data_IF_217254240032
#
_entry.id   IF_217254240032
#
_cell.length_a   1.000
_cell.length_b   1.000
_cell.length_c   1.000
_cell.angle_alpha   90.00
_cell.angle_beta   90.00
_cell.angle_gamma   90.00
#
_symmetry.space_group_name_H-M   'P 1'
#
loop_
_entity.id
_entity.type
_entity.pdbx_description
1 polymer ?
#
# COMPACT_ATOMS: atom_id res chain seq x y z
N UNK A 1 -28.66 -70.30 -52.37
CA UNK A 1 -29.55 -70.35 -51.77
C UNK A 1 -28.88 -70.54 -50.24
N UNK A 2 -28.24 -69.27 -49.53
CA UNK A 2 -27.60 -68.82 -48.19
C UNK A 2 -28.94 -68.99 -46.80
N UNK A 3 -28.57 -69.78 -46.35
CA UNK A 3 -29.16 -69.50 -44.77
C UNK A 3 -28.60 -68.64 -44.29
N UNK A 4 -29.34 -67.57 -43.80
CA UNK A 4 -29.54 -66.61 -42.54
C UNK A 4 -29.63 -67.28 -41.50
N UNK A 5 -28.52 -67.08 -40.58
CA UNK A 5 -28.75 -67.93 -39.01
C UNK A 5 -28.72 -66.92 -38.39
N UNK A 6 -30.21 -66.65 -37.97
CA UNK A 6 -30.98 -65.47 -37.37
C UNK A 6 -29.62 -65.71 -35.57
N UNK A 7 -29.64 -64.67 -35.45
CA UNK A 7 -28.60 -64.63 -33.87
C UNK A 7 -29.61 -64.56 -33.06
N UNK A 8 -29.51 -65.35 -31.63
CA UNK A 8 -31.15 -65.17 -31.03
C UNK A 8 -30.99 -64.52 -30.02
N UNK A 9 -32.15 -63.00 -29.73
CA UNK A 9 -32.24 -62.01 -29.76
C UNK A 9 -31.56 -62.46 -27.92
N UNK A 10 -30.06 -61.89 -27.37
CA UNK A 10 -30.34 -61.43 -26.17
C UNK A 10 -30.95 -60.77 -25.21
N UNK A 11 -31.62 -61.42 -24.82
CA UNK A 11 -32.34 -61.30 -23.57
C UNK A 11 -31.94 -60.35 -22.28
N UNK A 12 -32.04 -59.26 -22.27
CA UNK A 12 -31.33 -58.61 -21.17
C UNK A 12 -31.64 -59.23 -19.40
N UNK A 13 -30.74 -59.03 -19.17
CA UNK A 13 -30.54 -60.08 -17.92
C UNK A 13 -31.64 -59.21 -16.74
N UNK A 14 -32.76 -60.01 -16.28
CA UNK A 14 -33.49 -59.47 -15.70
C UNK A 14 -32.84 -59.33 -13.82
N UNK A 15 -32.66 -58.13 -13.96
CA UNK A 15 -31.39 -57.79 -12.54
C UNK A 15 -32.43 -58.13 -11.14
N UNK A 16 -32.32 -59.40 -10.31
CA UNK A 16 -32.91 -59.89 -9.19
C UNK A 16 -33.53 -58.39 -8.45
N UNK A 17 -34.82 -58.28 -7.62
CA UNK A 17 -34.38 -57.07 -6.89
C UNK A 17 -33.39 -57.36 -5.72
N UNK A 18 -33.18 -58.23 -5.44
CA UNK A 18 -31.89 -58.57 -4.53
C UNK A 18 -30.88 -57.52 -5.07
N UNK A 19 -30.44 -57.61 -6.13
CA UNK A 19 -29.38 -56.83 -7.36
C UNK A 19 -29.79 -55.33 -7.66
N UNK A 20 -31.07 -54.95 -6.86
CA UNK A 20 -31.04 -53.31 -7.14
C UNK A 20 -31.34 -52.84 -5.93
N UNK A 21 -31.27 -53.46 -4.66
CA UNK A 21 -31.03 -53.08 -3.55
C UNK A 21 -29.86 -52.88 -3.06
N UNK A 22 -28.95 -53.70 -3.59
CA UNK A 22 -27.33 -53.49 -3.23
C UNK A 22 -26.70 -52.45 -3.98
N UNK A 23 -27.50 -51.77 -6.03
CA UNK A 23 -26.86 -50.91 -6.30
C UNK A 23 -27.18 -49.63 -5.49
N UNK A 24 -28.43 -49.34 -5.08
CA UNK A 24 -29.12 -48.33 -3.77
C UNK A 24 -27.77 -47.75 -2.92
N UNK A 25 -27.38 -49.33 -2.27
CA UNK A 25 -26.70 -49.01 -1.34
C UNK A 25 -25.34 -48.58 -1.41
N UNK A 26 -24.87 -48.68 -2.72
CA UNK A 26 -23.58 -48.99 -3.14
C UNK A 26 -23.63 -46.98 -3.41
N UNK A 27 -24.55 -46.67 -4.38
CA UNK A 27 -24.69 -44.96 -5.03
C UNK A 27 -25.09 -44.12 -3.37
N UNK A 28 -25.87 -44.49 -2.59
CA UNK A 28 -26.04 -43.54 -0.89
C UNK A 28 -24.78 -43.92 -0.35
N UNK A 29 -23.82 -44.79 -0.17
CA UNK A 29 -22.96 -44.68 0.58
C UNK A 29 -21.61 -43.57 -0.17
N UNK A 30 -21.79 -44.02 -1.51
CA UNK A 30 -20.97 -42.69 -2.46
C UNK A 30 -21.34 -41.17 -2.16
N UNK A 31 -22.59 -40.91 -2.36
CA UNK A 31 -22.99 -39.77 -1.86
C UNK A 31 -23.00 -39.49 -0.41
N UNK A 32 -22.38 -40.00 0.44
CA UNK A 32 -22.66 -39.80 2.01
C UNK A 32 -21.16 -39.94 1.99
N UNK A 33 -20.14 -39.94 1.14
CA UNK A 33 -18.76 -40.11 1.49
C UNK A 33 -18.23 -38.87 0.65
N UNK A 34 -19.18 -38.37 0.02
CA UNK A 34 -19.01 -36.80 -1.21
C UNK A 34 -19.76 -35.33 0.10
N UNK A 35 -20.72 -36.09 0.04
CA UNK A 35 -21.14 -35.27 1.39
C UNK A 35 -20.22 -34.58 2.65
N UNK A 36 -19.72 -36.04 3.21
CA UNK A 36 -18.78 -35.64 4.28
C UNK A 36 -17.81 -34.89 3.85
N UNK A 37 -16.97 -35.54 2.65
CA UNK A 37 -16.03 -34.92 2.23
C UNK A 37 -16.35 -32.88 1.69
N UNK A 38 -17.07 -33.20 1.76
CA UNK A 38 -18.02 -31.38 1.45
C UNK A 38 -18.26 -30.63 2.64
N UNK A 39 -18.43 -31.68 3.39
CA UNK A 39 -18.84 -31.01 5.10
C UNK A 39 -17.39 -31.01 5.79
N UNK A 40 -16.54 -31.44 5.29
CA UNK A 40 -15.11 -31.60 6.48
C UNK A 40 -14.26 -30.43 6.41
N UNK A 41 -14.83 -30.29 4.10
CA UNK A 41 -14.04 -28.76 3.79
C UNK A 41 -14.80 -27.55 4.10
N UNK A 42 -16.26 -27.40 4.65
CA UNK A 42 -16.92 -26.61 5.31
C UNK A 42 -16.39 -26.16 6.71
N UNK A 43 -16.34 -27.39 7.40
CA UNK A 43 -16.08 -26.82 8.72
C UNK A 43 -14.17 -26.36 8.72
N UNK A 44 -13.70 -27.18 8.18
CA UNK A 44 -12.02 -26.82 7.93
C UNK A 44 -11.86 -24.76 7.09
N UNK A 45 -12.81 -24.50 6.74
CA UNK A 45 -13.31 -23.24 6.02
C UNK A 45 -13.65 -22.21 7.05
N UNK A 46 -14.55 -22.70 7.92
CA UNK A 46 -14.99 -22.28 9.14
C UNK A 46 -14.51 -21.83 9.74
N UNK A 47 -13.37 -22.96 10.66
CA UNK A 47 -11.99 -22.92 11.86
C UNK A 47 -11.53 -21.48 11.09
N UNK A 48 -10.59 -21.72 9.80
CA UNK A 48 -10.07 -21.41 9.12
C UNK A 48 -10.15 -19.44 9.45
N UNK A 49 -11.52 -19.37 8.98
CA UNK A 49 -12.37 -17.73 9.20
C UNK A 49 -12.29 -17.35 10.40
N UNK A 50 -12.31 -17.77 11.22
CA UNK A 50 -12.36 -17.32 13.11
C UNK A 50 -10.92 -16.58 13.18
N UNK A 51 -10.14 -17.39 12.76
CA UNK A 51 -8.79 -16.84 12.84
C UNK A 51 -8.04 -16.30 12.52
N UNK A 52 -8.40 -15.61 11.25
CA UNK A 52 -8.06 -14.29 10.46
C UNK A 52 -8.82 -12.80 10.87
N UNK A 53 -7.93 -12.19 11.69
CA UNK A 53 -8.88 -10.69 11.54
C UNK A 53 -8.88 -10.50 10.27
N UNK A 54 -10.20 -9.31 9.98
CA UNK A 54 -10.02 -9.29 8.18
C UNK A 54 -9.49 -8.07 8.47
N UNK A 55 -8.93 -7.61 9.41
CA UNK A 55 -8.32 -6.10 9.45
C UNK A 55 -6.64 -6.47 9.07
N UNK A 56 -5.83 -7.89 9.10
CA UNK A 56 -4.91 -8.15 8.19
C UNK A 56 -5.04 -8.82 6.76
N UNK A 57 -6.01 -8.74 6.31
CA UNK A 57 -6.32 -8.23 4.83
C UNK A 57 -5.46 -7.99 4.36
N UNK A 58 -4.65 -7.85 3.20
CA UNK A 58 -3.41 -7.13 2.72
C UNK A 58 -4.89 -6.44 1.75
N UNK A 59 -5.78 -6.88 1.01
CA UNK A 59 -7.16 -6.22 0.47
C UNK A 59 -7.43 -4.98 1.38
N UNK A 60 -8.19 -5.59 2.62
CA UNK A 60 -8.83 -4.51 3.55
C UNK A 60 -8.07 -3.26 3.98
N UNK A 61 -6.38 -3.35 4.00
CA UNK A 61 -5.77 -2.33 4.34
C UNK A 61 -5.38 -1.35 3.00
N UNK A 62 -5.73 -2.22 1.57
CA UNK A 62 -4.92 -1.27 0.92
C UNK A 62 -6.45 -0.35 0.41
N UNK A 63 -7.98 -1.08 0.99
CA UNK A 63 -9.11 -0.19 0.49
C UNK A 63 -9.22 0.72 1.34
N UNK A 64 -8.71 0.40 2.86
CA UNK A 64 -9.50 1.88 3.74
C UNK A 64 -8.00 2.51 3.57
N UNK A 65 -6.32 2.44 3.24
CA UNK A 65 -5.92 3.35 2.92
C UNK A 65 -6.01 3.97 1.56
N UNK A 66 -6.80 3.73 0.48
CA UNK A 66 -6.76 3.93 -0.70
C UNK A 66 -8.35 5.07 -0.63
N UNK A 67 -9.13 4.57 0.08
CA UNK A 67 -10.28 5.76 0.58
C UNK A 67 -9.83 7.17 1.48
N UNK A 68 -8.98 6.61 2.49
CA UNK A 68 -8.17 7.64 3.05
C UNK A 68 -7.43 8.90 2.15
N UNK A 69 -6.47 7.82 1.72
CA UNK A 69 -5.54 9.12 0.01
C UNK A 69 -6.90 10.14 -0.61
N UNK A 70 -7.70 8.75 -1.06
CA UNK A 70 -8.52 9.55 -1.84
C UNK A 70 -9.47 10.85 -1.57
N UNK A 71 -10.03 10.77 -0.06
CA UNK A 71 -10.27 11.74 0.86
C UNK A 71 -9.98 13.26 0.88
N UNK A 72 -8.52 13.15 1.16
CA UNK A 72 -7.40 13.90 1.06
C UNK A 72 -7.07 14.61 -0.10
N UNK A 73 -6.98 14.28 -1.23
CA UNK A 73 -6.62 14.22 -2.59
C UNK A 73 -7.58 15.01 -3.04
N UNK A 74 -9.09 14.86 -2.96
CA UNK A 74 -9.97 15.42 -3.58
C UNK A 74 -10.34 17.08 -2.70
N UNK A 75 -9.82 17.05 -1.33
CA UNK A 75 -10.05 18.22 -0.92
C UNK A 75 -8.82 18.96 -1.32
N UNK A 76 -7.90 18.87 -1.25
CA UNK A 76 -6.74 19.20 -1.65
C UNK A 76 -6.80 20.16 -3.25
N UNK A 77 -7.68 19.37 -3.92
CA UNK A 77 -7.89 19.60 -5.61
C UNK A 77 -9.27 20.65 -5.65
N UNK A 78 -9.66 20.47 -4.81
CA UNK A 78 -11.12 21.31 -4.64
C UNK A 78 -10.32 22.55 -3.75
N UNK A 79 -9.14 22.75 -3.13
CA UNK A 79 -9.18 24.32 -2.80
C UNK A 79 -8.12 24.47 -3.73
N UNK A 80 -7.68 23.91 -4.43
CA UNK A 80 -7.00 24.74 -5.77
C UNK A 80 -7.49 24.65 -6.63
N UNK A 81 -8.52 24.10 -6.64
CA UNK A 81 -9.88 25.24 -8.16
C UNK A 81 -10.91 26.16 -7.15
N UNK A 82 -10.96 26.41 -6.36
CA UNK A 82 -11.54 27.68 -5.49
C UNK A 82 -10.50 28.51 -5.67
N UNK A 83 -9.09 28.58 -5.72
CA UNK A 83 -8.43 29.59 -6.16
C UNK A 83 -8.37 30.31 -7.17
N UNK A 84 -8.55 29.60 -9.12
CA UNK A 84 -9.08 29.85 -10.12
C UNK A 84 -10.10 30.86 -10.45
N UNK A 85 -11.06 30.13 -9.40
CA UNK A 85 -12.89 31.02 -9.70
C UNK A 85 -12.51 32.44 -8.86
N UNK A 86 -12.28 33.05 -7.95
CA UNK A 86 -12.15 33.89 -6.90
C UNK A 86 -11.25 34.96 -7.86
N UNK A 87 -10.88 35.50 -8.46
CA UNK A 87 -9.67 36.47 -8.70
C UNK A 87 -10.64 38.17 -8.89
N UNK A 88 -12.33 38.25 -8.15
CA UNK A 88 -12.47 39.73 -7.97
C UNK A 88 -13.08 40.06 -6.85
N UNK A 89 -13.79 39.28 -6.17
CA UNK A 89 -14.32 40.22 -4.62
C UNK A 89 -13.90 39.33 -3.29
N UNK A 90 -12.85 39.87 -2.41
CA UNK A 90 -13.87 39.68 -0.96
C UNK A 90 -12.26 38.14 -0.42
N UNK A 91 -11.00 38.97 -0.32
CA UNK A 91 -10.17 38.78 0.48
C UNK A 91 -10.30 38.97 1.75
N UNK A 92 -11.40 38.65 2.59
CA UNK A 92 -11.52 38.85 3.96
C UNK A 92 -10.45 37.89 4.53
N UNK A 93 -10.20 38.13 5.91
CA UNK A 93 -9.55 37.99 6.91
C UNK A 93 -9.98 35.96 6.81
N UNK A 94 -11.10 35.98 7.34
CA UNK A 94 -11.56 35.16 7.83
C UNK A 94 -11.55 33.57 7.00
N UNK A 95 -11.50 34.12 5.13
CA UNK A 95 -11.03 33.20 4.39
C UNK A 95 -9.91 32.65 4.35
N UNK A 96 -8.74 33.07 4.89
CA UNK A 96 -7.38 32.67 4.96
C UNK A 96 -7.04 31.61 6.36
N UNK A 97 -8.07 31.94 7.15
CA UNK A 97 -7.92 31.24 8.61
C UNK A 97 -9.02 30.34 8.23
N UNK A 98 -9.56 29.86 7.39
CA UNK A 98 -10.61 28.84 7.09
C UNK A 98 -9.54 27.70 6.23
N UNK A 99 -8.75 28.26 5.04
CA UNK A 99 -7.91 28.01 4.77
C UNK A 99 -6.96 26.91 4.69
N UNK A 100 -6.02 27.52 6.53
CA UNK A 100 -5.26 26.89 7.23
C UNK A 100 -5.95 25.94 8.24
N UNK A 101 -6.89 26.01 8.42
CA UNK A 101 -7.69 25.19 9.22
C UNK A 101 -8.11 23.80 8.54
N UNK A 102 -8.46 23.82 7.44
CA UNK A 102 -8.21 22.98 6.35
C UNK A 102 -7.03 22.41 5.75
N UNK A 103 -6.27 22.93 5.70
CA UNK A 103 -4.89 22.56 5.75
C UNK A 103 -3.95 21.66 6.74
N UNK A 104 -4.09 22.06 7.53
CA UNK A 104 -4.30 21.76 9.10
C UNK A 104 -5.12 20.46 9.61
N UNK A 105 -6.23 20.24 9.11
CA UNK A 105 -7.27 18.97 9.13
C UNK A 105 -6.50 18.04 7.84
N UNK A 106 -6.34 18.27 6.95
CA UNK A 106 -5.03 17.07 6.11
C UNK A 106 -3.69 16.50 6.80
N UNK A 107 -3.04 17.48 7.14
CA UNK A 107 -1.81 17.33 7.89
C UNK A 107 -2.19 16.34 8.99
N UNK A 108 -3.66 15.83 9.86
CA UNK A 108 -3.43 15.23 10.57
C UNK A 108 -4.27 13.99 9.94
N UNK A 109 -4.90 14.38 8.81
CA UNK A 109 -5.31 13.00 8.22
C UNK A 109 -4.07 12.16 7.65
N UNK A 110 -2.92 12.81 6.92
CA UNK A 110 -1.94 12.01 6.47
C UNK A 110 -1.24 11.19 7.52
N UNK A 111 -0.76 12.11 8.92
CA UNK A 111 -0.77 11.38 9.86
C UNK A 111 -1.13 10.24 10.37
N UNK A 112 -2.85 10.04 10.34
CA UNK A 112 -3.08 9.24 10.67
C UNK A 112 -3.28 7.82 9.48
N UNK A 113 -3.00 8.15 8.35
CA UNK A 113 -2.31 7.41 7.64
C UNK A 113 -0.97 6.26 7.56
N UNK A 114 0.28 7.25 7.81
CA UNK A 114 1.05 6.95 8.99
C UNK A 114 1.18 5.66 9.55
N UNK A 115 -0.03 6.28 10.98
CA UNK A 115 -0.40 5.23 11.49
C UNK A 115 -0.68 3.93 11.19
N UNK A 116 -1.92 4.22 10.44
CA UNK A 116 -2.65 3.01 9.61
C UNK A 116 -1.46 2.23 9.02
N UNK A 117 -0.25 2.62 8.21
CA UNK A 117 0.44 1.56 7.52
C UNK A 117 1.83 1.03 9.19
N UNK A 118 1.80 2.19 10.00
CA UNK A 118 2.25 1.87 11.13
C UNK A 118 1.70 0.51 11.91
N UNK A 119 0.53 0.36 12.15
CA UNK A 119 0.33 -0.28 12.59
C UNK A 119 -0.29 -1.90 11.67
N UNK A 120 -0.34 -1.56 10.32
CA UNK A 120 0.12 -2.78 9.21
C UNK A 120 0.96 -3.38 9.16
N UNK A 121 2.09 -2.89 9.27
CA UNK A 121 3.43 -2.95 8.85
C UNK A 121 3.97 -4.76 9.09
N UNK A 122 3.42 -4.98 10.38
CA UNK A 122 3.65 -6.71 10.54
C UNK A 122 3.26 -7.85 9.36
N UNK A 123 2.07 -7.57 9.05
CA UNK A 123 1.27 -8.67 8.04
C UNK A 123 1.74 -8.07 6.73
N UNK A 124 1.79 -6.84 6.51
CA UNK A 124 2.09 -6.60 5.01
C UNK A 124 2.90 -6.97 4.25
N UNK A 125 3.28 -7.12 2.82
CA UNK A 125 4.35 -7.15 2.34
C UNK A 125 5.51 -6.44 2.44
N UNK A 126 6.69 -6.60 2.51
CA UNK A 126 7.56 -5.30 2.80
C UNK A 126 7.43 -4.13 0.96
N UNK A 127 7.14 -5.10 0.33
CA UNK A 127 7.00 -4.32 -0.92
C UNK A 127 5.46 -2.93 -0.75
N UNK A 128 4.85 -3.63 0.16
CA UNK A 128 3.32 -2.99 0.09
C UNK A 128 3.34 -1.80 1.28
N UNK A 129 4.35 -2.14 2.11
CA UNK A 129 4.62 -1.16 3.14
C UNK A 129 5.64 0.20 2.46
N UNK A 130 6.73 -0.42 1.39
CA UNK A 130 7.49 0.81 1.26
C UNK A 130 6.41 1.33 0.05
N UNK A 131 5.46 1.19 -0.53
CA UNK A 131 5.02 1.66 -1.65
C UNK A 131 3.60 2.47 -0.44
N UNK A 132 2.87 1.89 0.38
CA UNK A 132 2.20 3.00 1.20
C UNK A 132 3.22 4.13 2.04
N UNK A 133 4.27 3.73 2.49
CA UNK A 133 5.18 4.87 2.58
C UNK A 133 5.33 6.33 1.41
N UNK A 134 5.86 5.48 0.39
CA UNK A 134 6.29 6.90 -0.69
C UNK A 134 4.33 7.24 -1.13
N UNK A 135 3.51 7.15 -1.17
CA UNK A 135 2.51 7.25 -1.34
C UNK A 135 2.05 8.91 -0.51
N UNK A 136 2.12 8.17 0.82
CA UNK A 136 2.12 8.93 1.85
C UNK A 136 3.05 10.05 1.86
N UNK A 137 4.24 9.84 1.21
CA UNK A 137 5.41 11.04 1.77
C UNK A 137 4.78 12.05 0.16
N UNK A 138 4.56 11.21 -0.95
CA UNK A 138 4.02 12.12 -2.37
C UNK A 138 2.96 13.09 -1.63
N UNK A 139 1.71 12.35 -0.81
CA UNK A 139 0.44 12.94 -0.17
C UNK A 139 1.27 14.44 0.56
N UNK A 140 2.13 14.21 1.16
CA UNK A 140 2.79 15.26 2.16
C UNK A 140 3.35 16.67 1.30
N UNK A 141 3.82 16.22 0.19
CA UNK A 141 4.70 17.26 -0.63
C UNK A 141 3.73 18.16 -1.10
N UNK A 142 2.50 17.17 -2.06
CA UNK A 142 1.82 17.87 -2.16
C UNK A 142 0.71 18.88 -1.73
N UNK A 143 0.36 18.60 -0.62
CA UNK A 143 0.06 19.52 0.73
C UNK A 143 1.12 20.69 1.17
N UNK A 144 2.24 20.59 0.91
CA UNK A 144 3.04 21.44 0.95
C UNK A 144 3.37 22.46 -0.18
N UNK A 145 2.96 21.97 -1.58
CA UNK A 145 2.89 22.51 -2.78
C UNK A 145 1.43 23.77 -2.68
N UNK A 146 0.26 22.93 -2.24
CA UNK A 146 -1.10 23.31 -2.12
C UNK A 146 -0.37 25.17 -1.17
N UNK A 147 -0.24 24.44 0.10
CA UNK A 147 0.43 25.30 1.52
C UNK A 147 1.14 26.54 0.80
N UNK A 148 2.24 26.43 0.16
CA UNK A 148 3.08 27.81 -0.13
C UNK A 148 1.92 28.37 -1.62
N UNK A 149 1.32 27.48 -2.22
CA UNK A 149 0.34 28.23 -3.34
C UNK A 149 -0.84 29.42 -2.81
N UNK A 150 -1.74 28.61 -1.64
CA UNK A 150 -2.58 29.53 -0.88
C UNK A 150 -2.01 30.47 -0.13
N UNK A 151 -1.33 29.61 0.55
CA UNK A 151 -0.53 31.04 1.26
C UNK A 151 1.03 31.05 1.39
N UNK A 152 1.18 32.53 0.08
CA UNK A 152 2.46 32.86 0.15
C UNK A 152 3.05 33.27 0.90
N UNK A 153 4.37 32.66 1.80
CA UNK A 153 4.73 32.98 3.11
C UNK A 153 5.39 34.47 2.15
N UNK A 154 4.96 35.34 3.31
CA UNK A 154 5.56 36.64 3.17
C UNK A 154 6.98 36.85 2.68
N UNK A 155 7.31 36.96 1.92
CA UNK A 155 8.79 36.83 1.95
C UNK A 155 8.47 38.75 2.28
N UNK A 156 8.83 38.62 3.19
CA UNK A 156 9.01 40.87 3.63
C UNK A 156 10.03 40.84 2.79
N UNK A 157 10.45 41.37 1.68
CA UNK A 157 11.24 41.81 0.93
C UNK A 157 11.52 43.08 1.38
N UNK A 158 12.52 43.23 2.37
CA UNK A 158 13.04 44.72 3.21
C UNK A 158 13.07 44.84 2.27
N UNK A 159 12.77 45.70 0.88
CA UNK A 159 13.07 46.62 -0.36
C UNK A 159 14.27 47.62 0.48
N UNK A 160 15.30 47.12 0.20
CA UNK A 160 16.71 48.19 0.82
C UNK A 160 16.45 49.07 0.14
N UNK A 161 15.90 50.42 1.29
CA UNK A 161 16.21 51.17 0.58
C UNK A 161 17.76 51.98 0.46
N UNK A 162 17.88 51.62 -0.64
CA UNK A 162 19.42 51.78 -1.06
C UNK A 162 19.77 53.57 -0.84
N UNK A 163 19.95 53.98 0.50
CA UNK A 163 20.49 55.37 0.70
C UNK A 163 21.85 55.64 -0.57
N UNK A 164 21.53 56.47 -1.29
CA UNK A 164 22.30 57.51 -2.37
C UNK A 164 23.20 58.32 -1.30
N UNK A 165 23.93 57.98 -0.29
CA UNK A 165 25.03 58.64 0.03
C UNK A 165 26.35 58.67 -1.05
N UNK A 166 25.98 59.93 -1.83
CA UNK A 166 27.29 60.99 -2.52
C UNK A 166 27.51 60.76 -1.25
N UNK A 167 29.26 60.60 -1.42
CA UNK A 167 30.63 61.22 -0.98
C UNK A 167 30.47 62.02 0.50
N UNK A 168 31.31 61.89 1.59
CA UNK A 168 32.54 62.69 1.93
C UNK A 168 32.89 62.01 3.36
N UNK A 169 33.95 61.10 3.58
CA UNK A 169 34.97 61.29 4.38
C UNK A 169 34.92 60.93 5.79
N UNK A 170 35.13 59.85 6.15
CA UNK A 170 36.56 59.70 7.13
C UNK A 170 36.35 60.04 8.51
N UNK A 171 36.02 58.61 9.52
CA UNK A 171 36.93 58.59 10.79
C UNK A 171 36.15 57.29 11.59
N UNK A 172 36.90 56.44 11.54
CA UNK A 172 37.02 55.56 13.14
C UNK A 172 35.68 54.68 13.39
N UNK A 173 35.92 53.46 12.83
CA UNK A 173 35.91 52.01 13.09
C UNK A 173 35.63 50.56 13.13
N UNK A 174 36.27 50.03 12.99
CA UNK A 174 35.86 48.57 12.58
C UNK A 174 35.15 48.20 13.63
N UNK A 175 33.87 47.62 13.01
CA UNK A 175 32.87 46.61 13.94
C UNK A 175 33.40 45.71 14.50
N UNK A 176 33.59 45.73 15.88
CA UNK A 176 34.23 44.55 16.04
C UNK A 176 33.34 42.89 15.90
N UNK A 177 34.17 41.76 15.09
CA UNK A 177 33.56 40.57 14.69
C UNK A 177 32.92 40.12 15.97
N UNK A 178 31.51 40.00 16.34
CA UNK A 178 30.78 39.54 17.13
C UNK A 178 31.16 38.18 16.85
N UNK A 179 32.35 37.73 18.09
CA UNK A 179 32.09 35.97 18.19
C UNK A 179 30.91 35.53 18.58
N UNK A 180 30.42 34.66 17.30
CA UNK A 180 29.65 33.60 17.62
C UNK A 180 30.91 32.26 18.33
N UNK A 181 30.38 32.05 19.46
CA UNK A 181 30.58 30.97 20.33
C UNK A 181 30.28 29.87 19.56
N UNK A 182 30.83 28.99 19.29
CA UNK A 182 31.27 27.73 18.38
C UNK A 182 30.60 26.82 19.81
N UNK A 183 28.89 26.66 20.23
CA UNK A 183 28.27 25.80 20.53
C UNK A 183 28.74 24.54 20.39
N UNK A 184 29.29 24.39 21.27
CA UNK A 184 30.30 22.77 21.28
C UNK A 184 29.25 21.53 20.93
N UNK A 185 30.00 20.93 19.61
CA UNK A 185 29.09 19.55 19.08
C UNK A 185 29.27 19.22 20.40
N UNK A 186 28.42 18.98 21.02
CA UNK A 186 28.18 17.32 21.68
C UNK A 186 28.61 16.19 20.31
N UNK A 187 29.72 16.00 20.40
CA UNK A 187 29.99 14.85 19.66
C UNK A 187 29.31 13.68 20.70
N UNK A 188 27.90 13.57 20.20
CA UNK A 188 27.61 11.98 20.65
C UNK A 188 27.97 10.91 19.48
N UNK A 189 29.50 10.80 19.94
CA UNK A 189 30.40 9.71 19.59
C UNK A 189 29.12 8.34 19.06
N UNK A 190 28.47 8.18 18.47
CA UNK A 190 27.63 7.06 17.97
C UNK A 190 28.98 5.95 18.37
N UNK A 191 28.68 4.92 19.29
CA UNK A 191 29.76 3.96 19.46
C UNK A 191 29.37 3.24 17.95
N UNK A 192 29.74 3.45 17.08
CA UNK A 192 29.79 2.28 15.74
C UNK A 192 30.69 1.23 16.70
N UNK A 193 29.95 0.07 16.53
CA UNK A 193 30.45 -0.98 17.26
C UNK A 193 31.33 -1.62 16.05
N UNK A 194 32.63 -2.40 16.62
CA UNK A 194 33.55 -2.81 15.95
C UNK A 194 33.10 -3.82 14.69
N UNK A 195 33.53 -3.56 13.40
CA UNK A 195 33.26 -4.10 12.23
C UNK A 195 33.72 -5.43 12.79
N UNK A 196 32.59 -6.46 12.94
CA UNK A 196 33.19 -8.16 12.75
C UNK A 196 33.59 -8.25 11.75
N UNK A 197 35.14 -8.96 11.00
CA UNK A 197 34.92 -9.68 10.18
C UNK A 197 34.66 -10.49 9.69
N UNK A 198 33.69 -10.26 8.09
CA UNK A 198 33.10 -10.99 7.41
C UNK A 198 33.63 -12.34 6.95
N UNK A 199 33.61 -13.34 7.73
CA UNK A 199 34.29 -14.65 7.28
C UNK A 199 33.69 -15.19 5.90
N UNK A 200 33.91 -14.84 4.88
CA UNK A 200 33.55 -15.12 3.67
C UNK A 200 33.31 -16.51 3.47
N UNK A 201 32.15 -17.40 4.09
CA UNK A 201 31.46 -18.32 3.82
C UNK A 201 31.37 -19.14 2.01
N UNK A 202 32.26 -18.98 1.44
CA UNK A 202 32.37 -19.58 0.30
C UNK A 202 31.49 -21.05 0.44
N UNK A 203 30.63 -21.26 -0.10
CA UNK A 203 30.14 -22.04 -0.74
C UNK A 203 28.38 -22.13 -1.48
N UNK A 204 28.22 -21.32 -2.11
CA UNK A 204 27.11 -21.35 -2.89
C UNK A 204 27.16 -22.33 -4.17
N UNK A 205 26.57 -23.79 -3.73
CA UNK A 205 26.13 -24.70 -4.50
C UNK A 205 25.79 -24.41 -6.14
N UNK A 206 26.54 -25.33 -6.80
CA UNK A 206 26.06 -24.85 -8.43
C UNK A 206 24.55 -25.18 -8.69
N UNK A 207 24.10 -24.15 -9.06
CA UNK A 207 22.88 -23.64 -9.63
C UNK A 207 22.28 -24.95 -10.39
N UNK A 208 21.59 -25.94 -10.40
CA UNK A 208 20.64 -27.37 -10.94
C UNK A 208 19.96 -26.55 -11.80
N UNK A 209 20.15 -26.09 -13.01
CA UNK A 209 19.24 -26.22 -14.27
C UNK A 209 18.34 -26.72 -14.18
N UNK A 210 16.68 -26.22 -13.84
CA UNK A 210 15.49 -27.24 -14.12
C UNK A 210 15.57 -26.88 -15.55
N UNK A 211 16.00 -28.07 -16.45
CA UNK A 211 14.98 -28.39 -17.86
C UNK A 211 13.65 -28.18 -17.77
N UNK A 212 13.04 -27.34 -17.97
CA UNK A 212 11.53 -27.48 -18.27
C UNK A 212 11.12 -28.25 -19.17
N UNK A 213 10.11 -29.23 -19.06
CA UNK A 213 9.24 -29.93 -20.63
C UNK A 213 8.72 -29.32 -21.62
N UNK A 214 9.72 -29.55 -22.41
CA UNK A 214 9.09 -28.95 -24.12
C UNK A 214 7.91 -29.20 -23.68
N UNK A 215 6.06 -29.13 -23.74
CA UNK A 215 5.36 -29.07 -23.89
C UNK A 215 4.95 -29.22 -25.41
N UNK A 216 5.20 -30.19 -26.51
CA UNK A 216 5.05 -30.15 -27.70
C UNK A 216 3.42 -30.42 -27.68
N UNK A 217 3.00 -29.24 -28.53
CA UNK A 217 1.44 -29.19 -28.66
C UNK A 217 0.89 -29.99 -29.75
N UNK A 218 0.60 -31.02 -29.38
CA UNK A 218 -0.13 -31.82 -30.92
C UNK A 218 -1.21 -31.20 -31.16
N UNK A 219 -1.72 -30.67 -31.92
CA UNK A 219 -3.01 -30.19 -32.63
C UNK A 219 -3.47 -31.53 -33.07
N UNK A 220 -5.20 -31.34 -32.70
CA UNK A 220 -6.01 -32.59 -33.66
C UNK A 220 -7.36 -31.45 -32.85
#
# INVERSE_FOLDING_TARGET
>A
MEKIHAFPAEVPPVLTPQSKNRHAEIDARFRAHQEARLQARKDTKAKEKDFKDPKESVGYFWTDFRRAYDDVVQVLNALLSEEHADTNISSGPGRADNVDDTLSRMDTKIKSLDQLVSNTALFLPPYDVRRAQEETESLRSKLEEVRTALMPRKRFTFAGRRRTASVTSSLMMPPCPRQVRPIYQAQCRVLVPPQTPILHLANSPPRAQRVLPRTSYSEI
#
